data_IF_507380603135
#
_entry.id   IF_507380603135
#
_cell.length_a   1.000
_cell.length_b   1.000
_cell.length_c   1.000
_cell.angle_alpha   90.00
_cell.angle_beta   90.00
_cell.angle_gamma   90.00
#
_symmetry.space_group_name_H-M   'P 1'
#
loop_
_entity.id
_entity.type
_entity.pdbx_description
1 polymer ?
#
# COMPACT_ATOMS: atom_id res chain seq x y z
N UNK A 1 6.41 -15.36 -19.64
CA UNK A 1 6.05 -13.90 -19.67
C UNK A 1 6.11 -13.51 -18.10
N UNK A 2 7.10 -12.22 -17.84
CA UNK A 2 7.42 -11.60 -16.68
C UNK A 2 6.50 -10.68 -17.06
N UNK A 3 5.15 -10.22 -16.08
CA UNK A 3 4.57 -8.74 -16.33
C UNK A 3 5.02 -8.46 -15.14
N UNK A 4 5.40 -7.07 -15.83
CA UNK A 4 5.59 -5.93 -14.24
C UNK A 4 4.51 -4.53 -14.52
N UNK A 5 3.62 -4.71 -13.30
CA UNK A 5 3.48 -3.15 -13.29
C UNK A 5 3.23 -2.49 -11.47
N UNK A 6 2.91 -1.45 -11.78
CA UNK A 6 3.14 -0.85 -10.32
C UNK A 6 1.85 -0.58 -10.09
N UNK A 7 1.86 -0.64 -8.27
CA UNK A 7 1.07 -0.52 -7.38
C UNK A 7 1.30 0.41 -6.15
N UNK A 8 0.41 0.87 -5.65
CA UNK A 8 0.86 1.73 -4.61
C UNK A 8 0.27 0.73 -2.97
N UNK A 9 0.61 0.98 -2.43
CA UNK A 9 1.10 0.74 -0.71
C UNK A 9 0.60 2.16 -0.16
N UNK A 10 -0.23 2.04 1.60
CA UNK A 10 -0.30 2.66 2.12
C UNK A 10 0.77 2.23 3.34
N UNK A 11 1.83 3.05 3.80
CA UNK A 11 2.95 2.58 4.90
C UNK A 11 2.80 3.64 5.87
N UNK A 12 3.28 3.26 6.87
CA UNK A 12 3.40 4.45 8.23
C UNK A 12 4.48 5.69 8.11
N UNK A 13 4.63 6.52 8.26
CA UNK A 13 5.74 7.63 8.06
C UNK A 13 6.75 7.36 9.00
N UNK A 14 6.55 6.49 10.42
CA UNK A 14 7.28 6.12 11.39
C UNK A 14 7.68 4.92 11.57
N UNK A 15 7.24 3.75 10.75
CA UNK A 15 7.26 2.60 10.71
C UNK A 15 7.00 1.85 8.82
N UNK A 16 8.31 2.50 7.96
CA UNK A 16 7.73 1.56 6.61
C UNK A 16 7.52 0.69 6.47
N UNK A 17 7.92 -0.24 7.22
CA UNK A 17 7.67 -1.68 7.52
C UNK A 17 5.73 -2.06 7.81
N UNK A 18 5.43 -1.52 8.10
CA UNK A 18 4.22 -1.23 8.33
C UNK A 18 2.94 -0.45 7.49
N UNK A 19 2.04 -1.32 7.03
CA UNK A 19 1.08 -1.19 5.59
C UNK A 19 -0.22 -1.06 6.50
N UNK A 20 -1.51 -0.34 5.34
CA UNK A 20 -2.46 -0.43 6.08
C UNK A 20 -3.10 -1.78 4.97
N UNK A 21 -4.04 -2.40 5.59
CA UNK A 21 -4.65 -3.72 5.48
C UNK A 21 -5.98 -3.47 4.73
N UNK A 22 -6.76 -4.27 3.62
CA UNK A 22 -7.90 -4.35 3.29
C UNK A 22 -9.24 -4.33 4.35
N UNK A 23 -8.84 -4.73 5.84
CA UNK A 23 -9.62 -3.99 7.29
C UNK A 23 -9.37 -2.64 7.17
N UNK A 24 -8.34 -2.19 6.94
CA UNK A 24 -8.29 -0.30 7.65
C UNK A 24 -7.23 -0.85 8.81
N UNK A 25 -6.67 -2.01 9.49
CA UNK A 25 -5.90 -1.73 10.25
C UNK A 25 -4.76 -1.94 9.65
N UNK A 26 -3.73 -2.24 10.83
CA UNK A 26 -2.25 -1.96 10.14
C UNK A 26 -1.39 -3.25 10.13
N UNK A 27 -0.88 -3.89 9.67
CA UNK A 27 0.45 -5.15 9.50
C UNK A 27 1.95 -5.00 9.52
N UNK A 28 2.60 -5.46 9.97
CA UNK A 28 4.31 -5.91 9.72
C UNK A 28 4.33 -6.50 8.42
N UNK A 29 3.14 -6.98 7.77
CA UNK A 29 3.26 -8.42 6.82
C UNK A 29 2.83 -7.13 5.24
N UNK A 30 4.10 -7.29 4.61
CA UNK A 30 3.66 -6.89 3.22
C UNK A 30 2.91 -7.53 2.51
N UNK A 31 2.56 -8.42 2.18
CA UNK A 31 1.36 -9.57 1.67
C UNK A 31 0.43 -8.93 1.61
N UNK A 32 0.19 -8.50 3.25
CA UNK A 32 -1.59 -8.33 3.51
C UNK A 32 -1.42 -6.90 3.16
N UNK A 33 -0.77 -5.69 2.57
CA UNK A 33 -0.46 -4.64 2.49
C UNK A 33 -2.07 -4.09 1.11
N UNK A 34 -2.58 -3.65 1.30
CA UNK A 34 -3.81 -2.71 0.71
C UNK A 34 -2.98 -2.18 -0.77
N UNK A 35 -3.04 -2.58 -1.90
CA UNK A 35 -2.60 -2.52 -3.17
C UNK A 35 -3.31 -1.40 -3.98
N UNK A 36 -3.12 -0.10 -4.15
CA UNK A 36 -4.06 0.44 -4.95
C UNK A 36 -3.56 0.61 -6.82
N UNK A 37 -4.19 1.40 -7.24
CA UNK A 37 -4.09 0.76 -8.83
C UNK A 37 -3.46 2.63 -8.91
N UNK A 38 -4.23 3.33 -8.54
CA UNK A 38 -3.84 5.32 -8.49
C UNK A 38 -3.41 5.36 -7.84
N UNK A 39 -2.78 7.23 -7.32
CA UNK A 39 -2.14 7.40 -6.00
C UNK A 39 -3.61 8.19 -5.47
N UNK A 40 -4.55 9.00 -6.63
CA UNK A 40 -5.65 8.84 -6.07
C UNK A 40 -6.54 7.99 -4.85
N UNK A 41 -7.06 6.79 -5.72
CA UNK A 41 -7.58 5.93 -4.59
C UNK A 41 -6.66 5.72 -2.94
N UNK A 42 -5.60 5.56 -3.58
CA UNK A 42 -4.65 5.58 -2.08
C UNK A 42 -4.79 6.81 -1.27
N UNK A 43 -5.07 8.06 -1.66
CA UNK A 43 -4.43 9.34 -1.02
C UNK A 43 -6.47 9.27 -0.16
N UNK A 44 -7.44 9.09 -1.37
CA UNK A 44 -8.39 8.69 -0.43
C UNK A 44 -8.90 8.22 0.32
N UNK A 45 -8.10 7.03 0.17
CA UNK A 45 -8.16 5.31 1.80
C UNK A 45 -7.40 6.48 2.97
N UNK A 46 -6.18 6.68 2.46
CA UNK A 46 -5.31 7.41 3.87
C UNK A 46 -6.19 9.02 4.25
N UNK A 47 -7.00 9.45 3.66
CA UNK A 47 -8.02 10.35 4.44
C UNK A 47 -9.36 9.89 4.58
N UNK A 48 -9.52 8.71 5.33
CA UNK A 48 -10.30 8.21 5.94
C UNK A 48 -10.20 7.54 7.31
N UNK A 49 -8.78 7.25 7.65
CA UNK A 49 -7.87 7.30 8.53
C UNK A 49 -8.19 7.82 9.88
N UNK A 50 -7.94 7.68 10.57
CA UNK A 50 -7.94 8.82 12.09
C UNK A 50 -7.09 9.26 11.90
N UNK A 51 -5.86 9.51 11.51
CA UNK A 51 -4.58 9.96 11.76
C UNK A 51 -4.38 9.86 9.98
N UNK A 52 -4.44 10.66 9.12
CA UNK A 52 -3.79 10.50 7.63
C UNK A 52 -2.71 11.32 7.76
N UNK A 53 -2.27 12.20 8.50
CA UNK A 53 -1.07 12.70 8.52
C UNK A 53 0.02 11.45 8.67
N UNK A 54 -0.06 10.30 9.42
CA UNK A 54 0.70 9.59 9.97
C UNK A 54 0.74 8.69 8.76
N UNK A 55 0.46 8.97 7.91
CA UNK A 55 0.30 7.25 6.45
C UNK A 55 0.91 8.27 5.24
N UNK A 56 2.02 7.44 4.55
CA UNK A 56 2.44 7.48 3.23
C UNK A 56 2.76 7.12 2.09
N UNK A 57 2.46 7.08 0.99
CA UNK A 57 2.28 6.26 -0.30
C UNK A 57 3.64 5.78 -0.31
N UNK A 58 3.79 4.44 -1.12
CA UNK A 58 4.43 3.89 -1.19
C UNK A 58 4.57 3.27 -2.91
N UNK A 59 5.58 3.19 -3.51
CA UNK A 59 5.51 2.99 -5.25
C UNK A 59 6.15 1.61 -4.89
N UNK A 60 5.11 0.17 -5.43
CA UNK A 60 5.79 -1.02 -5.21
C UNK A 60 5.56 -1.47 -6.76
N UNK A 61 6.38 -2.05 -7.17
CA UNK A 61 6.74 -2.64 -8.97
C UNK A 61 6.80 -4.00 -8.29
N UNK A 62 5.10 -4.76 -8.80
CA UNK A 62 4.88 -6.21 -8.38
C UNK A 62 5.57 -6.74 -9.92
N UNK A 63 6.20 -7.89 -10.00
CA UNK A 63 7.05 -8.85 -11.08
C UNK A 63 5.86 -10.18 -10.59
N UNK A 64 4.90 -10.42 -11.81
CA UNK A 64 4.27 -11.54 -11.70
C UNK A 64 5.59 -12.38 -12.83
N UNK A 65 6.22 -13.46 -12.68
CA UNK A 65 6.91 -14.71 -12.85
C UNK A 65 5.66 -15.39 -13.56
N UNK A 66 5.09 -15.60 -14.84
CA UNK A 66 4.76 -16.49 -15.17
C UNK A 66 5.35 -17.89 -15.49
N UNK A 67 4.52 -19.20 -15.03
CA UNK A 67 5.54 -20.86 -14.86
C UNK A 67 4.89 -21.52 -15.43
#
# INVERSE_FOLDING_TARGET
MDIKYRRFAIGTKERPTVFLMKSGEVSEDAEDAQLFETIEEANAEIQKCDEPELFKLYDVEISVQGI
#
